data_IF_398133610566
#
_entry.id   IF_398133610566
#
_cell.length_a   1.000
_cell.length_b   1.000
_cell.length_c   1.000
_cell.angle_alpha   90.00
_cell.angle_beta   90.00
_cell.angle_gamma   90.00
#
_symmetry.space_group_name_H-M   'P 1'
#
loop_
_entity.id
_entity.type
_entity.pdbx_description
1 polymer ?
#
# COMPACT_ATOMS: atom_id res chain seq x y z
N UNK A 1 -1.10 6.30 11.59
CA UNK A 1 -1.59 6.24 10.46
C UNK A 1 -2.39 5.67 10.40
N UNK A 2 -3.85 5.53 9.06
CA UNK A 2 -4.73 4.79 9.21
C UNK A 2 -4.14 3.16 8.33
N UNK A 3 -4.57 2.15 8.57
CA UNK A 3 -4.04 0.98 8.23
C UNK A 3 -4.53 0.38 6.65
N UNK A 4 -5.67 1.25 6.65
CA UNK A 4 -5.87 1.11 4.81
C UNK A 4 -5.54 1.82 3.96
N UNK A 5 -4.51 2.78 4.96
CA UNK A 5 -3.85 4.16 4.17
C UNK A 5 -2.02 3.00 3.94
N UNK A 6 -1.86 2.46 4.82
CA UNK A 6 -0.73 1.88 5.03
C UNK A 6 -0.33 0.61 3.90
N UNK A 7 -1.25 -0.40 4.36
CA UNK A 7 -1.45 -1.25 2.90
C UNK A 7 -1.85 -1.08 1.82
N UNK A 8 -2.14 0.23 1.47
CA UNK A 8 -2.40 0.59 -0.45
C UNK A 8 -1.01 1.43 -0.69
N UNK A 9 -0.02 2.05 0.36
CA UNK A 9 1.02 2.30 0.25
C UNK A 9 2.08 1.41 0.38
N UNK A 10 1.84 0.01 0.78
CA UNK A 10 2.71 -0.65 0.55
C UNK A 10 2.84 -2.20 -0.86
N UNK A 11 2.17 -1.28 -1.88
CA UNK A 11 1.19 -1.39 -3.60
C UNK A 11 0.69 -3.19 -3.12
N UNK A 12 -0.08 -3.46 -2.10
CA UNK A 12 -0.36 -4.47 -1.81
C UNK A 12 -2.15 -5.13 -2.62
N UNK A 13 -2.86 -3.72 -1.87
CA UNK A 13 -4.12 -3.38 -2.62
C UNK A 13 -4.97 -1.80 -2.60
N UNK A 14 -5.68 -1.61 -3.39
CA UNK A 14 -6.36 -0.37 -2.95
C UNK A 14 -7.15 -0.51 -1.52
N UNK A 15 -7.34 0.67 -0.90
CA UNK A 15 -8.06 1.15 0.36
C UNK A 15 -9.20 0.39 0.22
N UNK A 16 -9.99 -0.03 -0.46
CA UNK A 16 -11.06 -0.58 0.05
C UNK A 16 -11.30 -2.22 -0.35
N UNK A 17 -10.32 -2.92 -0.67
CA UNK A 17 -9.77 -4.16 -0.95
C UNK A 17 -8.84 -4.39 0.43
N UNK A 18 -8.23 -3.51 0.91
CA UNK A 18 -7.60 -3.48 2.28
C UNK A 18 -8.76 -3.99 3.47
N UNK A 19 -9.82 -3.05 3.52
CA UNK A 19 -10.74 -3.33 4.32
C UNK A 19 -11.38 -4.80 4.41
N UNK A 20 -11.60 -5.41 3.14
CA UNK A 20 -12.07 -6.87 2.81
C UNK A 20 -11.32 -7.62 3.20
N UNK A 21 -9.69 -7.16 2.88
CA UNK A 21 -8.39 -8.67 3.67
C UNK A 21 -8.79 -7.77 5.06
N UNK A 22 -9.03 -7.14 5.63
CA UNK A 22 -9.22 -7.28 7.02
C UNK A 22 -10.28 -7.75 7.71
N UNK A 23 -11.54 -7.62 6.74
CA UNK A 23 -12.68 -8.33 7.43
C UNK A 23 -12.46 -10.00 7.24
N UNK A 24 -11.35 -10.03 6.48
CA UNK A 24 -11.47 -12.06 6.41
C UNK A 24 -10.37 -12.41 7.22
N UNK A 25 -10.04 -11.50 8.11
CA UNK A 25 -8.79 -11.64 8.87
C UNK A 25 -7.05 -12.28 7.77
N UNK A 26 -7.18 -12.20 7.15
CA UNK A 26 -5.55 -11.70 6.51
C UNK A 26 -4.93 -10.74 6.65
N UNK A 27 -5.07 -9.87 7.43
CA UNK A 27 -3.98 -9.09 7.39
C UNK A 27 -4.01 -8.96 9.56
N UNK A 28 -2.83 -9.21 9.68
CA UNK A 28 -2.23 -8.84 11.20
C UNK A 28 -1.47 -7.86 11.41
N UNK A 29 -1.29 -7.16 12.88
CA UNK A 29 -0.64 -6.16 13.45
C UNK A 29 0.03 -6.86 14.16
N UNK A 30 1.13 -6.71 14.69
CA UNK A 30 1.57 -7.34 15.89
C UNK A 30 0.97 -8.54 15.98
N UNK A 31 1.61 -9.43 15.26
CA UNK A 31 0.22 -11.00 15.53
C UNK A 31 -1.23 -10.83 16.29
N UNK A 32 -1.82 -9.54 16.03
CA UNK A 32 -3.62 -9.73 16.39
C UNK A 32 -4.14 -9.34 14.97
N UNK A 33 -5.20 -9.93 14.75
CA UNK A 33 -6.09 -9.68 13.34
C UNK A 33 -5.79 -8.14 13.59
N UNK A 34 -6.08 -7.29 12.52
CA UNK A 34 -6.23 -6.13 12.54
C UNK A 34 -7.95 -5.66 12.08
N UNK A 35 -8.29 -4.35 12.82
CA UNK A 35 -9.59 -3.69 12.87
C UNK A 35 -9.90 -2.82 11.97
N UNK A 36 -11.24 -2.44 11.29
CA UNK A 36 -10.68 -1.72 10.25
C UNK A 36 -10.70 0.00 10.93
N UNK A 37 -9.96 0.47 10.27
CA UNK A 37 -9.99 1.84 10.80
C UNK A 37 -9.02 2.17 11.99
N UNK A 38 -8.45 0.75 12.63
CA UNK A 38 -7.03 0.90 13.73
C UNK A 38 -6.35 1.68 12.73
N UNK A 39 -5.39 2.51 13.93
CA UNK A 39 -4.03 3.38 13.59
C UNK A 39 -3.39 2.26 13.90
N UNK A 40 -2.27 2.39 12.91
CA UNK A 40 -1.08 1.52 13.05
C UNK A 40 -0.20 2.75 12.60
N UNK A 41 1.25 2.35 13.56
CA UNK A 41 2.66 3.34 13.18
C UNK A 41 3.47 2.66 12.37
N UNK A 42 4.71 3.21 12.47
CA UNK A 42 5.53 2.77 11.03
C UNK A 42 6.55 1.86 12.16
N UNK A 43 6.65 1.48 13.12
CA UNK A 43 7.25 0.36 13.98
C UNK A 43 6.44 -0.68 14.32
N UNK A 44 5.25 -1.08 12.95
CA UNK A 44 4.18 -1.72 13.95
C UNK A 44 4.52 -2.77 12.58
N UNK A 45 4.32 -4.34 13.12
CA UNK A 45 4.65 -5.36 12.21
C UNK A 45 3.21 -5.61 11.50
N UNK A 46 3.14 -5.22 10.30
CA UNK A 46 2.24 -5.61 9.63
C UNK A 46 2.33 -7.02 8.70
N UNK A 47 1.24 -7.48 8.68
CA UNK A 47 1.22 -8.92 7.36
C UNK A 47 0.34 -9.41 6.67
N UNK A 48 0.31 -9.45 5.73
CA UNK A 48 -0.77 -10.51 5.31
C UNK A 48 -0.64 -11.57 4.65
N UNK A 49 -1.44 -13.31 5.22
CA UNK A 49 -1.18 -14.45 5.47
C UNK A 49 -0.24 -14.63 5.71
N UNK A 50 0.68 -13.99 6.62
CA UNK A 50 1.95 -14.49 7.11
C UNK A 50 3.31 -13.80 6.73
N UNK A 51 3.03 -13.13 5.60
CA UNK A 51 4.31 -12.89 4.93
C UNK A 51 4.10 -10.99 5.12
N UNK A 52 5.51 -10.75 5.82
CA UNK A 52 5.81 -9.51 6.13
C UNK A 52 5.32 -8.37 4.97
N UNK A 53 4.82 -7.42 5.25
CA UNK A 53 4.22 -6.49 4.25
C UNK A 53 5.51 -5.36 4.74
N UNK A 54 6.58 -5.29 4.03
CA UNK A 54 7.36 -3.79 3.89
C UNK A 54 6.93 -2.76 2.76
N UNK A 55 6.97 -1.62 3.14
CA UNK A 55 6.75 -0.17 2.66
C UNK A 55 7.76 -0.22 0.98
N UNK A 56 7.56 -0.13 0.31
CA UNK A 56 8.37 -0.69 -0.94
C UNK A 56 9.38 1.02 -1.21
N UNK A 57 10.29 1.25 -0.99
CA UNK A 57 11.15 2.58 -0.84
C UNK A 57 10.76 3.34 -1.91
N UNK A 58 10.67 4.37 -2.21
CA UNK A 58 9.80 5.48 -3.01
C UNK A 58 10.91 5.61 -4.00
N UNK A 59 11.06 5.16 -4.91
CA UNK A 59 11.84 5.48 -6.62
C UNK A 59 11.12 6.50 -7.27
N UNK A 60 12.14 7.71 -6.64
CA UNK A 60 11.75 8.90 -7.56
C UNK A 60 12.09 9.01 -9.04
N UNK A 61 11.74 9.37 -10.34
CA UNK A 61 12.18 9.33 -11.34
C UNK A 61 12.14 10.91 -12.27
N UNK A 62 12.75 11.76 -12.67
CA UNK A 62 12.74 12.82 -13.14
C UNK A 62 12.42 12.29 -14.56
N UNK A 63 11.52 12.67 -15.63
CA UNK A 63 10.89 12.22 -16.94
C UNK A 63 10.90 13.59 -18.10
N UNK A 64 12.05 13.86 -18.43
CA UNK A 64 11.90 15.10 -19.32
C UNK A 64 10.95 14.28 -20.62
N UNK A 65 9.64 14.54 -20.96
CA UNK A 65 9.29 14.51 -22.30
C UNK A 65 9.08 14.91 -22.98
N UNK A 66 9.93 14.44 -24.68
CA UNK A 66 10.24 15.30 -25.15
C UNK A 66 8.71 15.73 -26.13
N UNK A 67 8.51 17.21 -26.69
CA UNK A 67 7.34 17.09 -27.46
C UNK A 67 7.71 16.60 -28.99
N UNK A 68 6.35 15.94 -29.32
CA UNK A 68 6.23 15.26 -30.68
C UNK A 68 5.67 15.93 -31.54
N UNK A 69 6.68 16.75 -32.87
CA UNK A 69 6.69 17.41 -33.37
C UNK A 69 5.85 16.71 -34.70
N UNK A 70 4.63 17.98 -35.19
CA UNK A 70 3.74 17.02 -36.39
C UNK A 70 4.01 17.79 -37.46
N UNK A 71 5.04 16.83 -38.41
CA UNK A 71 5.48 17.17 -39.68
C UNK A 71 4.20 16.97 -40.83
N UNK A 72 3.26 17.58 -40.93
CA UNK A 72 2.63 17.78 -42.22
C UNK A 72 3.63 18.37 -43.17
N UNK A 73 3.36 17.55 -44.01
CA UNK A 73 3.43 17.63 -45.56
C UNK A 73 2.83 17.92 -46.35
#
# INVERSE_FOLDING_TARGET
MRIQKYIAETGLCSRRKAEEYIRDGKITVNGKVAVIGQNVEENDIIKYNGKLLKKEELEYYLLNKPLRIYLHK
#
